data_IF_451664218699
#
_entry.id   IF_451664218699
#
_cell.length_a   1.000
_cell.length_b   1.000
_cell.length_c   1.000
_cell.angle_alpha   90.00
_cell.angle_beta   90.00
_cell.angle_gamma   90.00
#
_symmetry.space_group_name_H-M   'P 1'
#
loop_
_entity.id
_entity.type
_entity.pdbx_description
1 polymer ?
#
# COMPACT_ATOMS: atom_id res chain seq x y z
N UNK A 1 5.61 4.62 1.73
CA UNK A 1 4.29 4.04 1.39
C UNK A 1 2.93 3.99 2.66
N UNK A 2 2.04 4.30 2.15
CA UNK A 2 0.25 4.29 2.63
C UNK A 2 -1.16 4.23 2.31
N UNK A 3 -1.96 4.22 2.54
CA UNK A 3 -3.16 3.79 2.42
C UNK A 3 -3.74 5.59 2.45
N UNK A 4 -5.09 5.65 1.70
CA UNK A 4 -5.19 7.33 1.97
C UNK A 4 -6.58 6.96 2.90
N UNK A 5 -6.94 5.93 3.31
CA UNK A 5 -7.89 5.67 3.81
C UNK A 5 -9.15 5.19 2.29
N UNK A 6 -10.64 5.28 3.00
CA UNK A 6 -11.88 5.03 2.28
C UNK A 6 -11.51 6.16 1.20
N UNK A 7 -11.94 5.76 0.16
CA UNK A 7 -12.32 7.03 -0.74
C UNK A 7 -13.95 5.98 -1.50
N UNK A 8 -14.41 7.11 -1.48
CA UNK A 8 -16.26 6.67 -2.13
C UNK A 8 -15.80 7.70 -3.72
N UNK A 9 -16.23 6.54 -4.83
CA UNK A 9 -16.25 6.45 -6.34
C UNK A 9 -17.33 6.83 -6.80
N UNK A 10 -17.67 8.18 -7.81
CA UNK A 10 -18.82 8.50 -8.49
C UNK A 10 -19.76 7.60 -8.66
N UNK A 11 -19.69 6.59 -8.59
CA UNK A 11 -20.32 5.16 -8.84
C UNK A 11 -20.92 4.74 -7.36
N UNK A 12 -20.41 5.02 -6.28
CA UNK A 12 -21.27 4.64 -5.12
C UNK A 12 -20.13 3.80 -4.40
N UNK A 13 -19.38 3.24 -4.94
CA UNK A 13 -18.09 2.12 -4.90
C UNK A 13 -16.94 2.86 -3.22
N UNK A 14 -16.16 2.19 -3.18
CA UNK A 14 -15.30 2.30 -1.95
C UNK A 14 -14.22 1.76 -2.27
N UNK A 15 -12.79 2.70 -2.91
CA UNK A 15 -11.77 2.07 -2.97
C UNK A 15 -11.21 2.42 -1.77
N UNK A 16 -9.63 1.81 -1.85
CA UNK A 16 -8.27 2.33 -0.47
C UNK A 16 -7.12 2.51 -1.14
N UNK A 17 -6.62 3.76 -1.79
CA UNK A 17 -6.07 4.16 -2.63
C UNK A 17 -4.58 3.85 -1.81
N UNK A 18 -3.70 3.39 -2.69
CA UNK A 18 -2.18 2.75 -1.96
C UNK A 18 -1.21 3.53 -2.82
N UNK A 19 -0.28 4.21 -1.84
CA UNK A 19 0.71 5.12 -2.66
C UNK A 19 2.05 4.58 -2.02
N UNK A 20 3.11 5.27 -3.35
CA UNK A 20 3.85 4.52 -2.60
C UNK A 20 5.09 6.08 -3.58
N UNK A 21 5.99 6.73 -2.20
CA UNK A 21 6.88 7.76 -2.68
C UNK A 21 8.38 7.92 -2.76
N UNK A 22 9.23 8.01 -3.78
CA UNK A 22 10.50 8.18 -3.13
C UNK A 22 10.60 9.48 -2.55
N UNK A 23 11.42 8.68 -1.42
CA UNK A 23 11.46 9.70 -0.37
C UNK A 23 12.55 11.17 -0.59
N UNK A 24 13.30 10.99 -1.89
CA UNK A 24 14.61 11.88 -2.03
C UNK A 24 13.85 12.50 -3.31
N UNK A 25 13.33 12.02 -4.67
CA UNK A 25 13.10 12.66 -5.42
C UNK A 25 11.67 13.33 -5.52
N UNK A 26 10.68 12.56 -4.41
CA UNK A 26 9.39 13.27 -4.27
C UNK A 26 8.65 12.44 -5.43
N UNK A 27 9.35 11.40 -6.13
CA UNK A 27 8.30 10.68 -7.26
C UNK A 27 7.26 9.89 -6.86
N UNK A 28 6.59 9.94 -7.47
CA UNK A 28 5.11 8.69 -7.22
C UNK A 28 5.41 7.57 -7.85
N UNK A 29 6.21 6.54 -7.08
CA UNK A 29 6.38 4.84 -7.57
C UNK A 29 4.85 4.39 -7.84
N UNK A 30 4.30 4.40 -7.40
CA UNK A 30 2.60 3.68 -6.98
C UNK A 30 1.56 4.53 -7.20
N UNK A 31 0.55 4.45 -7.20
CA UNK A 31 -0.87 5.07 -7.14
C UNK A 31 -1.82 4.05 -7.40
N UNK A 32 -2.16 3.24 -6.36
CA UNK A 32 -3.44 1.94 -7.09
C UNK A 32 -4.56 2.33 -6.24
N UNK A 33 -5.66 1.96 -7.06
CA UNK A 33 -6.91 1.49 -6.29
C UNK A 33 -7.56 0.59 -6.11
N UNK A 34 -7.11 0.26 -4.56
CA UNK A 34 -7.39 -1.52 -4.07
C UNK A 34 -8.88 -1.35 -3.79
N UNK A 35 -9.83 -2.80 -3.71
CA UNK A 35 -11.00 -3.45 -3.10
C UNK A 35 -10.93 -3.44 -1.50
N UNK A 36 -9.81 -3.08 -0.84
CA UNK A 36 -9.29 -3.40 0.43
C UNK A 36 -8.17 -3.09 0.65
N UNK A 37 -7.63 -2.74 2.52
CA UNK A 37 -6.35 -2.52 2.68
C UNK A 37 -5.12 -4.64 3.04
N UNK A 38 -5.82 -5.49 2.30
CA UNK A 38 -5.55 -6.27 2.64
C UNK A 38 -3.43 -6.31 1.96
N UNK A 39 -2.85 -7.21 2.63
CA UNK A 39 -1.97 -7.21 2.17
C UNK A 39 -1.31 -7.70 0.37
N UNK A 40 -2.16 -8.51 0.27
CA UNK A 40 -1.60 -9.29 -1.22
C UNK A 40 -1.62 -8.39 -2.17
N UNK A 41 -2.12 -7.81 -2.38
CA UNK A 41 -2.32 -6.41 -3.44
C UNK A 41 -1.11 -5.42 -3.67
N UNK A 42 -0.46 -5.21 -2.20
CA UNK A 42 0.07 -4.54 -1.55
C UNK A 42 1.65 -4.86 -2.47
N UNK A 43 1.75 -6.18 -1.96
CA UNK A 43 2.97 -6.96 -2.30
C UNK A 43 3.01 -7.27 -3.65
N UNK A 44 2.04 -7.48 -3.96
CA UNK A 44 2.39 -7.48 -5.80
C UNK A 44 2.86 -6.13 -6.22
N UNK A 45 2.28 -5.06 -6.24
CA UNK A 45 3.15 -3.59 -6.28
C UNK A 45 3.90 -3.41 -5.98
N UNK A 46 4.54 -4.15 -4.85
CA UNK A 46 5.82 -3.64 -4.18
C UNK A 46 6.88 -4.44 -5.18
N UNK A 47 6.26 -6.15 -5.23
CA UNK A 47 7.28 -6.80 -5.70
C UNK A 47 7.72 -6.28 -7.13
N UNK A 48 6.42 -5.53 -8.25
CA UNK A 48 6.82 -4.95 -9.67
C UNK A 48 7.84 -4.21 -9.54
N UNK A 49 7.29 -3.24 -8.47
CA UNK A 49 8.15 -1.98 -8.30
C UNK A 49 9.66 -1.61 -7.84
N UNK A 50 9.97 -3.10 -7.49
CA UNK A 50 11.26 -3.80 -7.02
C UNK A 50 12.23 -3.71 -7.97
N UNK A 51 11.06 -4.90 -8.76
CA UNK A 51 11.68 -5.77 -10.22
C UNK A 51 12.08 -4.36 -11.11
N UNK A 52 11.54 -2.93 -11.22
CA UNK A 52 11.83 -2.58 -12.63
C UNK A 52 12.79 -1.06 -11.94
N UNK A 53 12.83 -0.81 -10.55
CA UNK A 53 13.57 0.43 -9.89
C UNK A 53 14.88 -0.02 -8.78
N UNK A 54 14.80 -1.59 -8.95
CA UNK A 54 15.53 -2.21 -7.81
C UNK A 54 14.90 -1.57 -6.16
N UNK A 55 15.93 -2.31 -5.36
CA UNK A 55 15.87 -2.58 -3.84
C UNK A 55 15.74 -1.52 -3.25
N UNK A 56 14.45 -0.59 -2.31
CA UNK A 56 15.09 0.81 -1.41
C UNK A 56 16.18 0.50 -0.29
N UNK A 57 16.90 1.10 -0.07
CA UNK A 57 17.76 0.57 1.28
C UNK A 57 16.29 0.43 2.96
N UNK A 58 15.26 1.37 2.83
CA UNK A 58 15.07 1.33 3.78
C UNK A 58 13.35 1.62 3.31
N UNK A 59 12.23 1.04 3.86
CA UNK A 59 10.84 1.16 3.44
C UNK A 59 10.19 2.10 5.06
N UNK A 60 9.76 2.87 4.31
CA UNK A 60 8.77 3.10 5.91
C UNK A 60 7.33 3.43 5.23
N UNK A 61 6.48 2.60 5.91
CA UNK A 61 5.35 2.61 6.24
C UNK A 61 4.95 3.26 7.55
N UNK A 62 3.69 3.88 7.46
CA UNK A 62 2.71 4.41 8.38
C UNK A 62 2.23 2.65 9.12
N UNK A 63 2.13 2.82 10.71
CA UNK A 63 1.45 1.49 11.20
C UNK A 63 0.01 1.59 11.36
N UNK A 64 -0.32 1.09 10.04
CA UNK A 64 -2.37 1.39 9.44
C UNK A 64 -2.93 0.90 11.23
N UNK A 65 -3.42 0.94 11.15
CA UNK A 65 -5.13 0.84 12.52
C UNK A 65 -4.48 -0.17 12.75
N UNK A 66 -3.92 -0.56 14.45
CA UNK A 66 -4.11 -1.81 15.46
C UNK A 66 -4.89 -2.75 15.24
N UNK A 67 -5.95 -2.60 14.60
CA UNK A 67 -7.23 -3.32 14.65
C UNK A 67 -7.18 -4.53 14.09
N UNK A 68 -6.32 -3.99 12.64
CA UNK A 68 -5.70 -5.09 11.24
C UNK A 68 -4.74 -6.02 12.01
N UNK A 69 -3.53 -6.19 13.53
CA UNK A 69 -3.14 -6.74 13.22
C UNK A 69 -3.02 -7.81 13.76
N UNK A 70 -3.78 -8.58 13.88
CA UNK A 70 -4.46 -10.01 14.42
C UNK A 70 -3.70 -10.89 13.60
N UNK A 71 -2.84 -11.32 13.65
CA UNK A 71 -2.35 -12.57 12.91
C UNK A 71 -2.36 -13.59 13.92
N UNK A 72 -3.44 -14.63 13.76
CA UNK A 72 -3.56 -15.59 14.96
C UNK A 72 -2.44 -16.78 14.92
N UNK A 73 -1.57 -16.37 15.82
CA UNK A 73 -0.68 -17.74 15.72
C UNK A 73 -1.14 -18.77 15.65
N UNK A 74 -1.19 -19.87 14.40
CA UNK A 74 -1.38 -21.59 14.52
C UNK A 74 -0.63 -21.80 15.20
N UNK A 75 -1.10 -22.74 16.28
CA UNK A 75 -0.11 -23.46 17.33
C UNK A 75 0.52 -24.29 16.43
#
# INVERSE_FOLDING_TARGET
>A
MDFKGQFELGDGTVCYPFTVTDAFSRYVLVCEAFDGTAGKGVRAALEHIFREKGLPRAIRSDNGDPSFRRVRSLD
#
